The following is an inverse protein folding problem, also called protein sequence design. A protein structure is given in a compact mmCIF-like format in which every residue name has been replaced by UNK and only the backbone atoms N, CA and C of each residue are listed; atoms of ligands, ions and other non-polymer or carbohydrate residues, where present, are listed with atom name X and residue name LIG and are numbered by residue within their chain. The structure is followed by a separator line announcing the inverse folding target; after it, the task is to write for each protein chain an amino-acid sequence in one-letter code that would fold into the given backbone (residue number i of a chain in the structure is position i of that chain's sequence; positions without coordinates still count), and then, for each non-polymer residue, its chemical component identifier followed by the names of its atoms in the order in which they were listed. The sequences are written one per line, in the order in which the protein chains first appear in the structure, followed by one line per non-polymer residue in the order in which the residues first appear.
data_IF_710628479117
#
_entry.id   IF_710628479117
#
_cell.length_a   1.000
_cell.length_b   1.000
_cell.length_c   1.000
_cell.angle_alpha   90.00
_cell.angle_beta   90.00
_cell.angle_gamma   90.00
#
_symmetry.space_group_name_H-M   'P 1'
#
loop_
_entity.id
_entity.type
_entity.pdbx_description
1 polymer ?
#
# COMPACT_ATOMS: atom_id res chain seq x y z
N UNK A 1 2.70 10.08 -16.35
CA UNK A 1 3.57 10.74 -15.68
C UNK A 1 3.82 10.20 -14.21
N UNK A 2 5.07 9.50 -14.35
CA UNK A 2 5.44 8.95 -12.77
C UNK A 2 5.72 9.72 -11.86
N UNK A 3 4.65 10.57 -11.39
CA UNK A 3 5.21 11.30 -9.93
C UNK A 3 6.47 10.05 -9.33
N UNK A 4 7.43 10.54 -9.04
CA UNK A 4 8.92 10.37 -8.53
C UNK A 4 8.00 9.91 -6.98
N UNK A 5 8.56 8.59 -7.16
CA UNK A 5 7.95 7.87 -5.73
C UNK A 5 8.60 8.08 -4.57
N UNK A 6 8.47 9.28 -4.09
CA UNK A 6 9.35 9.90 -3.46
C UNK A 6 9.06 9.63 -1.93
N UNK A 7 10.44 9.44 -0.85
CA UNK A 7 10.33 8.78 0.33
C UNK A 7 11.22 9.29 0.98
N UNK A 8 10.41 9.94 2.18
CA UNK A 8 11.72 11.29 3.16
C UNK A 8 12.43 9.83 3.95
N UNK A 9 11.76 9.03 4.62
CA UNK A 9 12.22 8.03 4.98
C UNK A 9 13.11 7.21 5.05
N UNK A 10 14.81 7.19 4.70
CA UNK A 10 15.54 6.29 4.01
C UNK A 10 15.59 4.51 4.41
N UNK A 11 14.70 4.30 5.46
CA UNK A 11 14.28 3.07 5.59
C UNK A 11 13.77 2.69 4.52
N UNK A 12 13.01 3.30 3.93
CA UNK A 12 11.84 2.82 2.58
C UNK A 12 12.55 2.85 1.61
N UNK A 13 13.90 3.18 1.09
CA UNK A 13 14.68 3.34 -0.05
C UNK A 13 14.67 2.03 -1.03
N UNK A 14 15.06 0.72 -0.04
CA UNK A 14 15.61 -0.64 -0.48
C UNK A 14 14.16 -1.18 -0.65
N UNK A 15 12.92 -0.52 0.27
CA UNK A 15 11.51 -1.41 -0.27
C UNK A 15 11.00 -0.79 -1.47
N UNK A 16 10.80 0.64 -1.72
CA UNK A 16 11.03 1.79 -2.91
C UNK A 16 10.93 0.40 -3.84
N UNK A 17 12.48 0.53 -4.13
CA UNK A 17 13.18 -0.20 -5.08
C UNK A 17 12.65 -1.46 -5.70
N UNK A 18 12.38 -2.43 -4.16
CA UNK A 18 11.53 -3.28 -4.45
C UNK A 18 10.38 -3.17 -5.30
N UNK A 19 9.46 -2.70 -4.36
CA UNK A 19 8.18 -2.65 -5.29
C UNK A 19 8.49 -1.76 -6.66
N UNK A 20 9.32 -1.31 -7.26
CA UNK A 20 9.34 -0.65 -8.26
C UNK A 20 10.04 -1.78 -9.52
N UNK A 21 10.66 -2.61 -8.91
CA UNK A 21 11.09 -3.83 -9.69
C UNK A 21 9.67 -4.69 -9.55
N UNK A 22 8.56 -4.70 -8.44
CA UNK A 22 7.70 -5.65 -8.18
C UNK A 22 7.79 -7.32 -7.79
N UNK A 23 9.11 -6.89 -7.07
CA UNK A 23 9.53 -7.96 -6.27
C UNK A 23 8.73 -8.26 -4.98
N UNK A 24 8.25 -9.45 -4.17
CA UNK A 24 7.75 -9.62 -3.31
C UNK A 24 8.73 -8.74 -2.05
N UNK A 25 7.72 -8.05 -1.07
CA UNK A 25 8.43 -7.58 0.26
C UNK A 25 8.41 -8.63 1.19
N UNK A 26 9.46 -8.94 1.76
CA UNK A 26 9.93 -9.75 3.08
C UNK A 26 9.63 -9.25 4.44
N UNK A 27 9.69 -10.17 5.75
CA UNK A 27 8.71 -9.73 6.77
C UNK A 27 9.35 -8.26 7.41
N UNK A 28 10.79 -8.51 7.33
CA UNK A 28 11.43 -7.31 7.73
C UNK A 28 11.11 -6.10 6.87
N UNK A 29 11.10 -6.00 5.72
CA UNK A 29 10.61 -4.71 5.02
C UNK A 29 8.79 -4.75 5.71
N UNK A 30 8.00 -5.32 5.76
CA UNK A 30 6.79 -5.18 6.25
C UNK A 30 7.13 -4.13 8.09
N UNK A 31 8.04 -4.99 8.89
CA UNK A 31 8.44 -4.45 10.16
C UNK A 31 9.17 -3.44 9.32
N UNK A 32 10.21 -2.36 8.67
CA UNK A 32 10.37 -1.43 8.45
C UNK A 32 9.35 -0.09 8.08
N UNK A 33 8.28 -0.67 7.27
CA UNK A 33 7.08 -0.31 6.68
C UNK A 33 6.06 0.51 8.46
N UNK A 34 5.95 -0.84 8.78
CA UNK A 34 5.14 -0.43 9.98
C UNK A 34 5.97 0.29 10.82
N UNK A 35 7.30 0.89 10.99
CA UNK A 35 8.14 1.86 12.23
C UNK A 35 8.07 2.82 11.33
N UNK A 36 7.90 3.08 10.37
CA UNK A 36 8.29 4.38 9.44
C UNK A 36 7.01 5.49 9.99
N UNK A 37 7.66 6.65 9.90
CA UNK A 37 6.40 7.54 9.93
C UNK A 37 6.20 8.63 8.70
N UNK A 38 6.73 7.88 7.92
CA UNK A 38 6.59 8.92 6.53
C UNK A 38 5.36 7.99 6.06
N UNK A 39 4.07 8.25 6.37
CA UNK A 39 2.79 8.21 5.90
C UNK A 39 2.64 8.16 4.42
N UNK A 40 2.99 8.92 4.03
CA UNK A 40 2.69 9.68 2.88
C UNK A 40 3.71 8.98 1.63
N UNK A 41 4.90 8.47 2.01
CA UNK A 41 6.00 7.95 1.35
C UNK A 41 5.51 6.49 0.90
N UNK A 42 4.92 6.04 2.70
CA UNK A 42 3.95 4.43 2.03
C UNK A 42 3.36 4.39 1.44
N UNK A 43 2.37 5.79 1.73
CA UNK A 43 0.82 5.48 0.73
C UNK A 43 1.46 5.85 -1.06
N UNK A 44 2.10 6.45 -1.30
CA UNK A 44 2.28 6.25 -2.26
C UNK A 44 3.17 5.26 -3.42
N UNK A 45 3.51 4.41 -2.32
CA UNK A 45 4.30 3.41 -2.54
C UNK A 45 3.05 1.91 -2.75
N UNK A 46 1.87 2.09 -1.85
CA UNK A 46 0.76 1.45 -2.11
C UNK A 46 0.15 2.20 -2.98
N UNK A 47 -0.12 3.18 -3.41
CA UNK A 47 -1.02 3.48 -4.39
C UNK A 47 -0.45 3.61 -5.90
N UNK A 48 1.08 3.49 -6.35
CA UNK A 48 1.73 2.71 -7.32
C UNK A 48 1.32 1.27 -7.11
N UNK A 49 1.47 0.53 -6.48
CA UNK A 49 1.22 -0.69 -6.42
C UNK A 49 -0.36 -0.86 -7.02
N UNK A 50 -1.61 -0.29 -6.20
CA UNK A 50 -2.49 -0.69 -6.66
C UNK A 50 -2.84 0.07 -7.95
N UNK A 51 -2.48 1.00 -8.80
CA UNK A 51 -3.08 2.16 -10.15
C UNK A 51 -1.97 0.74 -10.98
N UNK A 52 -0.80 0.04 -10.82
CA UNK A 52 -0.68 -1.03 -11.11
C UNK A 52 -1.17 -2.32 -11.49
N UNK A 53 -2.47 -2.75 -10.50
CA UNK A 53 -3.17 -3.89 -10.78
C UNK A 53 -4.41 -3.40 -11.07
N UNK A 54 -5.15 -2.61 -10.87
CA UNK A 54 -6.59 -2.20 -11.21
C UNK A 54 -6.43 -0.60 -11.59
N UNK A 55 -5.59 0.27 -11.99
CA UNK A 55 -5.67 1.24 -12.39
C UNK A 55 -6.37 2.42 -11.91
N UNK A 56 -7.62 2.95 -12.40
CA UNK A 56 -8.34 3.65 -11.02
C UNK A 56 -9.91 2.95 -10.90
N UNK A 57 -9.78 1.48 -11.33
CA UNK A 57 -11.03 1.24 -10.92
C UNK A 57 -11.08 0.82 -9.43
N UNK A 58 -12.19 1.02 -9.37
CA UNK A 58 -12.64 0.85 -7.96
C UNK A 58 -14.05 0.13 -7.60
N UNK A 59 -13.68 -1.04 -6.84
CA UNK A 59 -14.69 -1.99 -6.78
C UNK A 59 -15.65 -1.92 -5.28
N UNK A 60 -16.86 -2.07 -5.17
CA UNK A 60 -18.00 -1.96 -3.91
C UNK A 60 -18.62 -2.71 -4.05
N UNK A 61 -19.15 -3.54 -2.77
CA UNK A 61 -20.03 -4.48 -2.57
C UNK A 61 -20.99 -4.44 -1.37
N UNK A 62 -22.56 -4.40 -2.07
CA UNK A 62 -23.65 -4.31 -1.39
C UNK A 62 -23.69 -5.82 -0.61
N UNK A 63 -23.48 -5.40 0.85
CA UNK A 63 -23.95 -6.73 1.58
C UNK A 63 -25.18 -6.57 2.83
N UNK A 64 -25.60 -7.38 3.16
CA UNK A 64 -26.42 -7.74 4.00
C UNK A 64 -26.14 -7.90 5.47
N UNK A 65 -25.75 -7.82 6.57
CA UNK A 65 -26.28 -8.43 7.26
C UNK A 65 -26.53 -8.31 8.86
N UNK A 66 -27.31 -9.32 8.93
CA UNK A 66 -28.64 -9.18 9.80
C UNK A 66 -28.10 -9.86 11.49
N UNK A 67 -28.47 -8.89 12.46
CA UNK A 67 -28.05 -9.91 13.62
C UNK A 67 -28.83 -10.19 14.35
N UNK A 68 -29.19 -11.05 14.38
CA UNK A 68 -30.87 -11.88 15.50
C UNK A 68 -30.72 -11.75 16.45
N UNK A 69 -29.82 -10.93 17.59
CA UNK A 69 -30.12 -11.03 18.86
C UNK A 69 -31.58 -10.10 19.03
N UNK A 70 -31.13 -8.64 18.12
CA UNK A 70 -32.23 -7.28 18.57
C UNK A 70 -33.75 -7.78 17.69
N UNK A 71 -34.00 -8.71 17.37
CA UNK A 71 -35.27 -8.82 15.93
C UNK A 71 -36.29 -9.30 17.20
#
# INVERSE_FOLDING_TARGET
MSAELLVNDRILQPIRERVVASESLSYEDGVALYRSRDIHGIGRLANFVREKLHGDQTYYNRNRHINYTNV
#
